data_IF_065916372350
#
_entry.id   IF_065916372350
#
_cell.length_a   1.000
_cell.length_b   1.000
_cell.length_c   1.000
_cell.angle_alpha   90.00
_cell.angle_beta   90.00
_cell.angle_gamma   90.00
#
_symmetry.space_group_name_H-M   'P 1'
#
loop_
_entity.id
_entity.type
_entity.pdbx_description
1 polymer ?
#
# COMPACT_ATOMS: atom_id res chain seq x y z
N UNK A 1 -22.60 19.36 22.55
CA UNK A 1 -21.15 19.51 22.71
C UNK A 1 -20.34 19.22 23.66
N UNK A 2 -20.40 17.99 23.80
CA UNK A 2 -19.65 17.21 25.04
C UNK A 2 -18.72 16.37 24.11
N UNK A 3 -17.16 16.65 23.79
CA UNK A 3 -16.58 16.00 23.41
C UNK A 3 -15.85 15.29 25.12
N UNK A 4 -16.21 14.42 25.00
CA UNK A 4 -15.24 13.78 26.38
C UNK A 4 -13.97 13.73 25.59
N UNK A 5 -12.66 13.32 26.62
CA UNK A 5 -11.36 13.43 26.02
C UNK A 5 -11.29 11.95 26.25
N UNK A 6 -10.79 11.98 24.91
CA UNK A 6 -10.05 10.88 24.35
C UNK A 6 -9.50 9.97 25.82
N UNK A 7 -9.41 9.10 26.20
CA UNK A 7 -8.86 8.38 27.87
C UNK A 7 -7.01 8.65 27.52
N UNK A 8 -6.18 9.20 28.08
CA UNK A 8 -5.12 9.07 27.81
C UNK A 8 -4.31 7.50 27.80
N UNK A 9 -4.31 7.05 27.22
CA UNK A 9 -3.89 5.11 27.39
C UNK A 9 -2.21 5.92 27.59
N UNK A 10 -2.22 4.87 28.67
CA UNK A 10 -0.67 5.47 29.32
C UNK A 10 0.22 3.53 28.31
N UNK A 11 1.29 4.30 27.19
CA UNK A 11 1.60 3.05 26.60
C UNK A 11 3.53 2.99 27.79
N UNK A 12 3.59 1.40 27.85
CA UNK A 12 5.08 1.58 28.13
C UNK A 12 6.15 1.58 27.34
N UNK A 13 6.95 2.21 28.70
CA UNK A 13 8.59 2.44 27.70
C UNK A 13 8.65 2.38 26.58
N UNK A 14 9.33 1.02 26.48
CA UNK A 14 9.24 0.42 25.13
C UNK A 14 8.12 0.57 24.02
N UNK A 15 6.62 0.78 24.41
CA UNK A 15 5.76 1.33 22.69
C UNK A 15 5.98 2.61 22.80
N UNK A 16 6.78 3.74 23.38
CA UNK A 16 6.89 4.75 22.99
C UNK A 16 8.36 4.78 22.42
N UNK A 17 9.14 4.10 22.79
CA UNK A 17 10.71 4.45 22.19
C UNK A 17 10.57 3.13 20.46
N UNK A 18 9.93 2.29 20.75
CA UNK A 18 9.38 1.90 19.37
C UNK A 18 8.34 3.14 18.36
N UNK A 19 7.52 4.00 18.99
CA UNK A 19 6.81 4.37 18.21
C UNK A 19 7.71 5.80 17.65
N UNK A 20 8.45 6.46 18.33
CA UNK A 20 9.56 7.26 18.39
C UNK A 20 10.11 7.17 17.16
N UNK A 21 10.77 5.56 17.08
CA UNK A 21 11.73 5.31 15.73
C UNK A 21 10.59 4.96 14.62
N UNK A 22 9.73 4.68 14.84
CA UNK A 22 8.23 5.03 13.58
C UNK A 22 8.24 5.45 13.00
N UNK A 23 8.04 6.71 14.15
CA UNK A 23 7.88 8.06 13.54
C UNK A 23 9.36 8.77 12.43
N UNK A 24 10.16 8.79 13.42
CA UNK A 24 11.39 8.67 12.72
C UNK A 24 12.30 8.19 11.18
N UNK A 25 12.11 6.83 11.51
CA UNK A 25 11.83 6.21 10.05
C UNK A 25 10.59 6.50 8.96
N UNK A 26 9.64 7.30 9.27
CA UNK A 26 8.37 7.62 8.48
C UNK A 26 8.74 9.24 7.82
N UNK A 27 9.87 9.67 8.74
CA UNK A 27 10.54 11.03 7.80
C UNK A 27 11.65 10.90 6.60
N UNK A 28 12.07 9.52 6.05
CA UNK A 28 12.94 9.16 5.43
C UNK A 28 12.50 8.55 4.21
N UNK A 29 10.98 8.19 4.54
CA UNK A 29 9.68 8.06 3.28
C UNK A 29 10.07 8.89 1.87
N UNK A 30 10.19 8.55 0.84
CA UNK A 30 10.47 9.08 -0.03
C UNK A 30 9.65 8.65 -1.30
N UNK A 31 9.44 7.07 -1.70
CA UNK A 31 9.49 6.13 -2.40
C UNK A 31 8.02 5.44 -1.57
N UNK A 32 7.88 4.81 -3.13
CA UNK A 32 6.56 3.72 -2.39
C UNK A 32 7.60 2.48 -2.34
N UNK A 33 8.67 2.06 -2.36
CA UNK A 33 9.09 1.45 -1.90
C UNK A 33 9.71 1.34 -0.65
N UNK A 34 9.65 2.37 -0.38
CA UNK A 34 10.13 2.96 1.62
C UNK A 34 9.05 2.87 1.70
N UNK A 35 7.71 3.32 1.40
CA UNK A 35 6.45 3.44 2.24
C UNK A 35 6.39 2.11 2.47
N UNK A 36 6.46 0.99 1.83
CA UNK A 36 6.19 -0.28 1.70
C UNK A 36 6.92 -1.00 2.98
N UNK A 37 8.47 -0.19 2.81
CA UNK A 37 9.11 -1.29 3.83
C UNK A 37 8.86 -0.79 5.26
N UNK A 38 8.20 0.71 5.00
CA UNK A 38 8.25 1.11 6.94
C UNK A 38 6.76 0.53 7.16
N UNK A 39 5.70 0.70 6.04
CA UNK A 39 4.41 -0.10 6.71
C UNK A 39 4.14 -1.29 6.99
N UNK A 40 4.75 -2.06 5.83
CA UNK A 40 5.10 -3.45 6.24
C UNK A 40 6.48 -3.65 7.46
N UNK A 41 7.09 -2.70 8.15
CA UNK A 41 7.99 -3.39 8.81
C UNK A 41 7.39 -2.46 10.52
N UNK A 42 8.33 -1.12 10.41
CA UNK A 42 7.79 -0.52 11.29
C UNK A 42 6.24 -0.29 12.81
N UNK A 43 5.30 -0.33 11.32
CA UNK A 43 3.97 -0.21 11.49
C UNK A 43 3.63 -1.46 12.35
N UNK A 44 4.29 -2.55 11.46
CA UNK A 44 3.52 -3.96 11.97
C UNK A 44 3.67 -3.90 13.56
N UNK A 45 4.49 -3.58 14.29
CA UNK A 45 4.58 -3.71 15.77
C UNK A 45 3.56 -2.72 16.70
N UNK A 46 2.86 -1.68 15.64
CA UNK A 46 1.67 -1.38 16.51
C UNK A 46 0.13 -1.94 16.08
N UNK A 47 0.38 -1.92 14.71
CA UNK A 47 -0.92 -2.27 14.10
C UNK A 47 -1.04 -3.09 13.18
N UNK A 48 -0.41 -4.59 13.60
CA UNK A 48 -0.82 -5.87 12.56
C UNK A 48 -1.82 -5.89 11.17
N UNK A 49 -1.49 -6.06 10.33
CA UNK A 49 -2.44 -5.99 9.38
C UNK A 49 -1.84 -7.03 8.31
N UNK A 50 -2.49 -7.45 7.18
CA UNK A 50 -2.14 -8.28 6.36
C UNK A 50 -1.78 -7.22 4.92
N UNK A 51 -3.05 -6.18 5.06
CA UNK A 51 -3.33 -5.23 3.84
C UNK A 51 -3.65 -3.71 4.55
N UNK A 52 -2.74 -3.16 3.60
CA UNK A 52 -3.07 -1.65 4.04
C UNK A 52 -3.68 -0.61 2.97
N UNK A 53 -4.73 0.01 2.87
CA UNK A 53 -5.47 0.35 1.91
C UNK A 53 -4.98 2.11 1.95
N UNK A 54 -4.83 2.70 1.30
CA UNK A 54 -4.36 4.46 1.40
C UNK A 54 -4.91 5.05 0.24
N UNK A 55 -5.61 5.39 0.93
CA UNK A 55 -6.64 6.74 0.18
C UNK A 55 -6.62 8.19 0.12
N UNK A 56 -6.44 8.64 -1.25
CA UNK A 56 -6.28 10.34 -0.88
C UNK A 56 -6.70 11.28 -2.04
N UNK A 57 -6.92 12.50 -1.82
CA UNK A 57 -7.68 13.35 -2.31
C UNK A 57 -8.50 14.30 -2.39
N UNK A 58 -9.65 14.54 -2.45
CA UNK A 58 -10.79 15.15 -2.20
C UNK A 58 -11.41 14.12 -1.26
N UNK A 59 -11.42 14.50 -0.09
CA UNK A 59 -12.48 13.06 0.75
C UNK A 59 -13.93 13.89 0.82
N UNK A 60 -14.28 15.26 0.80
CA UNK A 60 -15.33 15.76 1.02
C UNK A 60 -16.48 15.02 -0.21
N UNK A 61 -15.55 15.75 -1.40
CA UNK A 61 -16.20 15.29 -3.02
C UNK A 61 -16.35 13.43 -3.40
N UNK A 62 -15.16 12.91 -2.42
CA UNK A 62 -15.44 11.71 -2.44
C UNK A 62 -14.71 11.02 -3.52
N UNK A 63 -13.73 12.22 -4.47
CA UNK A 63 -12.85 11.83 -5.19
C UNK A 63 -11.19 11.61 -5.18
N UNK A 64 -11.14 10.03 -4.34
CA UNK A 64 -9.82 9.58 -3.89
C UNK A 64 -9.29 8.76 -5.01
N UNK A 65 -8.33 8.57 -5.01
CA UNK A 65 -6.90 7.76 -5.53
C UNK A 65 -6.73 6.91 -4.47
N UNK A 66 -6.58 5.65 -5.13
CA UNK A 66 -6.32 4.39 -3.72
C UNK A 66 -5.17 3.75 -4.33
N UNK A 67 -4.32 3.13 -2.85
CA UNK A 67 -3.24 2.37 -3.23
C UNK A 67 -3.41 1.35 -2.35
N UNK A 68 -2.87 0.28 -2.73
CA UNK A 68 -2.77 -1.03 -1.62
C UNK A 68 -1.57 -1.38 -1.27
N UNK A 69 -0.93 -1.46 -0.25
CA UNK A 69 0.22 -2.37 0.56
C UNK A 69 0.08 -3.92 0.99
N UNK A 70 0.42 -4.74 0.68
CA UNK A 70 -0.30 -6.36 1.30
C UNK A 70 1.06 -7.15 1.06
N UNK A 71 1.26 -7.84 2.44
CA UNK A 71 2.35 -8.94 2.57
C UNK A 71 2.43 -9.96 0.94
N UNK A 72 1.01 -10.54 1.22
CA UNK A 72 0.56 -11.55 0.22
C UNK A 72 -0.43 -10.76 -1.23
N UNK A 73 -1.18 -11.89 -1.93
CA UNK A 73 -1.53 -11.65 -2.92
C UNK A 73 -2.38 -11.87 -2.66
N UNK A 74 -3.49 -10.26 -2.76
CA UNK A 74 -5.09 -9.86 -2.81
C UNK A 74 -5.71 -10.33 -3.82
N UNK A 75 -6.78 -11.08 -3.78
CA UNK A 75 -7.18 -11.16 -5.00
C UNK A 75 -8.01 -10.22 -5.79
N UNK A 76 -7.74 -10.00 -6.81
CA UNK A 76 -8.59 -8.66 -7.72
C UNK A 76 -9.61 -8.57 -7.65
N UNK A 77 -10.55 -9.75 -7.18
CA UNK A 77 -12.26 -9.25 -6.90
C UNK A 77 -12.23 -8.35 -5.03
N UNK A 78 -11.12 -8.85 -4.65
CA UNK A 78 -11.33 -8.19 -3.30
C UNK A 78 -10.82 -6.47 -3.39
N UNK A 79 -9.51 -6.74 -4.18
CA UNK A 79 -9.45 -5.05 -4.55
C UNK A 79 -10.43 -4.35 -5.17
N UNK A 80 -11.40 -4.54 -6.07
CA UNK A 80 -12.11 -4.29 -6.79
C UNK A 80 -13.49 -3.96 -5.95
N UNK A 81 -13.88 -5.12 -4.88
CA UNK A 81 -15.05 -5.12 -4.04
C UNK A 81 -14.47 -3.96 -2.99
N UNK A 82 -13.30 -3.78 -2.61
CA UNK A 82 -12.65 -2.42 -1.40
C UNK A 82 -12.51 -1.34 -2.31
N UNK A 83 -12.32 -1.05 -3.50
CA UNK A 83 -11.97 0.07 -4.15
C UNK A 83 -12.82 0.90 -5.28
N UNK A 84 -14.07 0.08 -5.51
CA UNK A 84 -14.93 0.25 -6.36
C UNK A 84 -15.96 2.09 -5.93
N UNK A 85 -15.28 3.07 -6.75
CA UNK A 85 -16.11 4.38 -6.31
C UNK A 85 -17.55 4.70 -6.09
N UNK A 86 -18.30 3.22 -6.94
CA UNK A 86 -19.32 3.46 -6.55
C UNK A 86 -20.30 2.92 -5.05
N UNK A 87 -19.47 1.90 -4.83
CA UNK A 87 -20.10 0.83 -4.28
C UNK A 87 -19.17 -0.12 -2.83
N UNK A 88 -18.07 0.08 -3.02
CA UNK A 88 -17.01 -0.28 -2.69
C UNK A 88 -16.95 0.35 -1.00
N UNK A 89 -16.38 -0.39 -0.66
CA UNK A 89 -15.68 -0.88 1.20
C UNK A 89 -15.52 0.24 1.66
N UNK A 90 -14.01 1.20 1.16
CA UNK A 90 -13.52 1.91 1.36
C UNK A 90 -13.81 3.43 1.11
N UNK A 91 -15.11 3.48 -0.20
CA UNK A 91 -15.34 4.89 0.00
C UNK A 91 -16.72 4.99 1.19
N UNK A 92 -17.30 3.38 1.58
CA UNK A 92 -18.28 3.61 2.60
C UNK A 92 -17.52 4.06 3.78
N UNK A 93 -16.34 3.43 3.97
CA UNK A 93 -15.57 3.51 5.07
C UNK A 93 -15.16 5.08 5.57
N UNK A 94 -15.22 5.64 4.26
CA UNK A 94 -14.23 7.11 4.60
C UNK A 94 -15.61 8.05 4.89
N UNK A 95 -17.26 7.82 4.36
CA UNK A 95 -18.19 8.39 4.54
C UNK A 95 -18.68 7.85 6.12
N UNK A 96 -18.26 7.11 6.68
CA UNK A 96 -18.62 6.45 7.93
C UNK A 96 -18.10 7.86 8.64
N UNK A 97 -16.30 7.85 8.40
CA UNK A 97 -15.57 8.25 9.17
C UNK A 97 -16.03 9.54 9.51
N UNK A 98 -16.12 9.99 7.89
CA UNK A 98 -16.44 11.77 8.23
C UNK A 98 -18.26 11.76 8.55
N UNK A 99 -19.34 11.35 8.38
CA UNK A 99 -20.21 11.43 9.65
C UNK A 99 -20.39 11.00 10.95
N UNK A 100 -19.23 10.49 11.42
CA UNK A 100 -18.90 10.31 12.96
C UNK A 100 -18.17 10.50 13.46
N UNK A 101 -18.12 11.84 12.75
CA UNK A 101 -16.75 12.93 13.75
C UNK A 101 -15.07 13.14 13.66
N UNK A 102 -15.18 12.02 12.65
CA UNK A 102 -13.21 11.84 12.32
C UNK A 102 -12.56 11.42 12.90
N UNK A 103 -13.54 10.19 13.78
CA UNK A 103 -12.89 9.12 15.12
C UNK A 103 -12.26 8.26 14.57
N UNK A 104 -10.99 7.19 14.88
CA UNK A 104 -10.93 5.91 13.97
C UNK A 104 -11.92 5.20 14.26
N UNK A 105 -12.30 4.28 13.56
CA UNK A 105 -13.18 3.40 13.16
C UNK A 105 -12.47 1.72 13.24
N UNK A 106 -12.91 1.54 14.19
CA UNK A 106 -12.77 -0.34 14.32
C UNK A 106 -13.81 -1.26 14.47
N UNK A 107 -13.29 -2.16 13.36
CA UNK A 107 -14.67 -2.93 12.87
C UNK A 107 -14.22 -4.25 13.67
N UNK A 108 -15.16 -4.87 13.84
CA UNK A 108 -14.51 -6.42 14.19
C UNK A 108 -16.38 -7.49 13.67
N UNK A 109 -15.83 -8.93 12.98
CA UNK A 109 -16.90 -9.29 13.03
C UNK A 109 -17.49 -9.83 14.39
N UNK A 110 -16.46 -9.90 15.44
CA UNK A 110 -16.57 -10.47 16.74
C UNK A 110 -17.53 -9.74 17.57
N UNK A 111 -17.52 -8.53 17.30
CA UNK A 111 -18.10 -7.22 18.20
C UNK A 111 -19.36 -7.20 18.12
N UNK A 112 -20.36 -7.32 19.24
CA UNK A 112 -21.93 -7.30 19.37
C UNK A 112 -22.45 -5.58 19.15
N UNK A 113 -23.67 -6.06 19.06
CA UNK A 113 -24.36 -4.62 17.78
C UNK A 113 -23.82 -3.35 17.75
N UNK A 114 -23.02 -3.55 16.50
CA UNK A 114 -22.61 -2.20 15.54
C UNK A 114 -23.76 -1.92 14.99
N UNK A 115 -25.03 -1.43 15.36
CA UNK A 115 -26.21 -0.96 14.87
C UNK A 115 -25.66 0.18 13.71
N UNK A 116 -26.03 -0.28 12.42
CA UNK A 116 -25.65 0.62 11.40
C UNK A 116 -24.45 0.28 10.56
N UNK A 117 -23.61 -0.55 10.79
CA UNK A 117 -21.88 -0.98 10.22
C UNK A 117 -22.64 -2.23 9.75
N UNK A 118 -23.31 -3.31 10.21
CA UNK A 118 -23.41 -4.46 9.58
C UNK A 118 -23.47 -4.79 8.38
N UNK A 119 -23.81 -4.10 7.23
CA UNK A 119 -23.48 -4.26 6.04
C UNK A 119 -22.38 -4.22 6.10
N UNK A 120 -21.37 -3.11 6.24
CA UNK A 120 -20.16 -3.03 6.41
C UNK A 120 -19.30 -4.35 6.48
N UNK A 121 -19.42 -4.54 7.83
CA UNK A 121 -18.91 -5.76 8.68
C UNK A 121 -19.22 -7.01 7.16
N UNK A 122 -19.90 -7.24 7.10
CA UNK A 122 -20.47 -8.33 6.31
C UNK A 122 -19.75 -8.58 4.83
N UNK A 123 -19.43 -6.91 4.63
CA UNK A 123 -18.73 -7.32 3.15
C UNK A 123 -17.26 -6.77 2.90
N UNK A 124 -16.79 -6.50 4.55
CA UNK A 124 -14.98 -6.83 5.13
C UNK A 124 -15.26 -8.49 5.50
N UNK A 125 -16.16 -8.93 6.01
CA UNK A 125 -16.18 -10.43 5.80
C UNK A 125 -15.95 -11.15 4.13
N UNK A 126 -16.99 -10.75 3.53
CA UNK A 126 -16.69 -11.05 2.53
C UNK A 126 -15.94 -11.51 1.36
N UNK A 127 -14.68 -10.10 1.89
CA UNK A 127 -13.28 -9.94 1.39
C UNK A 127 -12.31 -10.64 2.28
N UNK A 128 -12.82 -11.42 3.10
CA UNK A 128 -11.76 -12.43 4.08
C UNK A 128 -11.39 -11.59 5.28
N UNK A 129 -11.60 -10.50 5.71
CA UNK A 129 -11.06 -9.40 6.70
C UNK A 129 -12.06 -9.01 7.91
N UNK A 130 -11.64 -9.84 8.98
CA UNK A 130 -12.70 -10.17 10.13
C UNK A 130 -12.87 -8.93 10.82
N UNK A 131 -11.11 -8.46 11.43
CA UNK A 131 -10.95 -7.60 11.59
C UNK A 131 -10.34 -6.20 10.84
N UNK A 132 -10.74 -5.03 11.43
CA UNK A 132 -10.01 -3.62 10.29
C UNK A 132 -10.53 -2.12 11.16
N UNK A 133 -9.30 -1.79 11.09
CA UNK A 133 -9.18 -0.81 11.75
C UNK A 133 -8.56 0.64 10.43
N UNK A 134 -9.49 1.94 10.93
CA UNK A 134 -9.72 2.50 9.77
C UNK A 134 -9.53 4.01 10.38
N UNK A 135 -8.54 4.93 9.90
CA UNK A 135 -7.93 6.01 10.50
C UNK A 135 -8.12 7.31 8.97
N UNK A 136 -8.30 8.76 9.39
CA UNK A 136 -7.78 9.52 8.27
C UNK A 136 -7.33 10.87 8.66
N UNK A 137 -6.87 11.61 7.90
CA UNK A 137 -6.36 12.77 7.82
C UNK A 137 -6.93 13.75 6.94
N UNK A 138 -7.43 15.32 7.29
CA UNK A 138 -7.99 16.44 6.55
C UNK A 138 -6.74 17.35 6.53
N UNK A 139 -6.35 18.00 5.67
CA UNK A 139 -5.67 19.18 5.79
C UNK A 139 -6.59 20.34 5.96
N UNK A 140 -6.01 21.02 7.09
CA UNK A 140 -6.89 22.70 7.46
C UNK A 140 -7.26 23.22 6.27
N UNK A 141 -5.94 23.25 5.41
CA UNK A 141 -6.54 24.63 4.28
C UNK A 141 -7.24 23.63 3.18
N UNK A 142 -8.41 23.32 2.77
CA UNK A 142 -8.69 22.66 1.69
C UNK A 142 -9.67 21.61 1.81
N UNK A 143 -9.87 20.86 0.34
CA UNK A 143 -10.81 19.20 0.88
C UNK A 143 -9.76 18.28 0.82
N UNK A 144 -8.38 18.21 0.33
CA UNK A 144 -7.27 17.30 0.32
C UNK A 144 -7.38 16.55 2.04
N UNK A 145 -7.19 15.32 1.39
CA UNK A 145 -7.00 14.63 2.57
C UNK A 145 -6.81 13.36 2.49
N UNK A 146 -6.28 12.20 3.56
CA UNK A 146 -5.98 10.22 3.41
C UNK A 146 -6.68 9.93 3.95
N UNK A 147 -6.97 8.23 3.68
CA UNK A 147 -7.72 7.60 4.73
C UNK A 147 -6.96 6.10 4.62
N UNK A 148 -6.91 6.01 5.67
CA UNK A 148 -6.00 4.59 5.70
C UNK A 148 -6.67 3.54 6.36
N UNK A 149 -6.98 1.89 5.44
CA UNK A 149 -7.70 1.21 6.30
C UNK A 149 -6.44 -0.11 6.40
N UNK A 150 -6.48 -0.40 7.50
CA UNK A 150 -5.88 -1.82 8.04
C UNK A 150 -6.39 -2.88 8.06
N UNK A 151 -6.41 -3.81 7.27
CA UNK A 151 -7.39 -5.22 7.11
C UNK A 151 -6.61 -6.61 7.20
N UNK A 152 -7.09 -7.45 8.13
CA UNK A 152 -6.80 -8.62 8.47
C UNK A 152 -5.52 -8.45 9.51
N UNK A 153 -6.50 -7.62 10.58
CA UNK A 153 -5.74 -7.34 12.07
C UNK A 153 -5.75 -9.16 12.75
N UNK A 154 -4.84 -9.18 13.54
CA UNK A 154 -4.29 -10.01 13.64
C UNK A 154 -5.47 -10.69 15.35
N UNK A 155 -6.04 -9.43 15.67
CA UNK A 155 -6.94 -9.15 17.02
C UNK A 155 -7.98 -7.98 16.59
N UNK A 156 -9.10 -8.24 17.46
CA UNK A 156 -10.23 -7.24 17.67
C UNK A 156 -9.49 -6.02 18.14
N UNK A 157 -9.48 -5.05 16.84
CA UNK A 157 -9.20 -3.70 17.43
C UNK A 157 -9.78 -2.95 18.48
N UNK A 158 -8.86 -2.25 19.65
CA UNK A 158 -9.78 -1.76 20.46
C UNK A 158 -9.15 -0.59 20.86
N UNK A 159 -9.34 0.21 22.20
CA UNK A 159 -9.38 1.35 21.94
C UNK A 159 -7.60 2.02 22.06
N UNK A 160 -6.79 0.95 22.32
CA UNK A 160 -5.64 1.06 22.19
C UNK A 160 -4.91 1.53 20.52
N UNK A 161 -5.52 0.56 20.20
CA UNK A 161 -5.57 0.44 17.97
C UNK A 161 -5.47 2.12 18.07
N UNK A 162 -6.85 2.55 18.54
CA UNK A 162 -7.58 3.64 17.98
C UNK A 162 -6.75 4.66 18.81
N UNK A 163 -5.99 4.63 19.68
CA UNK A 163 -5.37 5.87 20.00
C UNK A 163 -3.66 5.79 19.47
N UNK A 164 -3.22 4.60 19.27
CA UNK A 164 -2.13 4.73 18.32
C UNK A 164 -2.21 5.10 16.35
N UNK A 165 -3.46 4.88 16.25
CA UNK A 165 -3.88 5.41 14.73
C UNK A 165 -3.56 6.62 14.65
N UNK A 166 -4.36 7.30 16.09
CA UNK A 166 -4.80 9.14 16.18
C UNK A 166 -3.35 9.89 15.55
N UNK A 167 -2.43 9.02 16.55
CA UNK A 167 -0.87 9.72 16.83
C UNK A 167 0.20 8.82 15.85
N UNK A 168 -0.81 7.78 14.81
CA UNK A 168 0.52 7.58 13.52
C UNK A 168 -0.12 8.43 12.04
N UNK A 169 -1.19 9.03 12.21
CA UNK A 169 -2.00 9.62 11.20
C UNK A 169 -1.35 10.50 10.35
N UNK A 170 -1.44 11.70 11.19
CA UNK A 170 -0.44 12.89 10.45
C UNK A 170 1.13 12.08 9.58
N UNK A 171 1.94 11.12 10.68
CA UNK A 171 3.32 10.99 9.78
C UNK A 171 3.18 9.85 8.71
N UNK A 172 1.87 9.02 8.53
CA UNK A 172 1.62 8.49 7.42
C UNK A 172 0.71 9.14 6.68
N UNK A 173 0.08 10.44 6.76
CA UNK A 173 -0.33 11.32 5.42
C UNK A 173 0.95 12.10 4.87
N UNK A 174 1.82 11.86 5.92
CA UNK A 174 3.07 13.18 5.48
C UNK A 174 3.98 12.53 4.31
N UNK A 175 4.34 10.94 4.93
CA UNK A 175 4.85 9.93 4.37
C UNK A 175 4.56 9.71 2.87
N UNK A 176 2.75 9.28 2.84
CA UNK A 176 2.23 8.84 1.55
C UNK A 176 2.34 10.37 0.77
N UNK A 177 2.11 11.70 1.29
CA UNK A 177 2.33 12.97 0.73
C UNK A 177 3.70 13.48 -0.63
N UNK A 178 4.73 13.09 0.44
CA UNK A 178 5.65 12.87 0.19
C UNK A 178 6.14 11.83 -1.13
N UNK A 179 5.93 10.64 -0.70
CA UNK A 179 5.97 9.85 -1.92
C UNK A 179 4.99 10.03 -3.19
N UNK A 180 4.53 10.89 -2.93
CA UNK A 180 3.20 11.06 -3.81
C UNK A 180 3.94 12.53 -5.07
N UNK A 181 4.11 13.45 -4.10
CA UNK A 181 4.75 14.50 -4.58
C UNK A 181 6.27 13.70 -5.64
N UNK A 182 6.66 12.89 -4.86
CA UNK A 182 8.13 12.60 -5.77
C UNK A 182 8.19 11.83 -7.03
N UNK A 183 6.39 10.89 -6.98
CA UNK A 183 6.61 10.48 -7.78
C UNK A 183 5.86 11.55 -9.34
N UNK A 184 5.07 12.58 -9.05
CA UNK A 184 4.38 13.54 -9.89
C UNK A 184 5.44 13.84 -9.99
N UNK A 185 6.42 14.66 -9.47
CA UNK A 185 7.64 15.35 -10.09
C UNK A 185 8.32 14.32 -10.83
N UNK A 186 9.04 13.20 -10.63
CA UNK A 186 9.18 12.28 -11.73
C UNK A 186 9.02 12.24 -12.90
N UNK A 187 7.60 12.98 -12.52
CA UNK A 187 6.36 12.30 -13.97
C UNK A 187 6.48 13.73 -14.69
N UNK A 188 6.69 14.53 -14.32
CA UNK A 188 6.69 15.75 -14.86
C UNK A 188 7.97 16.43 -15.32
N UNK A 189 8.95 15.55 -14.92
CA UNK A 189 10.73 15.67 -15.64
C UNK A 189 10.81 15.15 -16.41
N UNK A 190 9.99 15.04 -17.87
CA UNK A 190 10.11 13.97 -18.95
C UNK A 190 9.47 12.74 -18.58
N UNK A 191 9.14 12.81 -20.08
CA UNK A 191 8.50 11.78 -20.55
C UNK A 191 9.18 10.74 -20.66
N UNK A 192 9.57 10.06 -19.40
CA UNK A 192 10.66 8.82 -19.84
C UNK A 192 9.82 8.07 -18.02
N UNK A 193 9.39 6.34 -18.13
CA UNK A 193 9.30 5.85 -17.04
C UNK A 193 10.34 5.84 -16.51
N UNK A 194 11.06 6.21 -15.44
CA UNK A 194 12.33 5.87 -14.63
C UNK A 194 11.91 4.50 -13.98
N UNK A 195 12.20 4.02 -15.05
CA UNK A 195 11.95 1.89 -14.78
C UNK A 195 12.87 1.97 -14.24
N UNK A 196 13.07 1.21 -13.27
CA UNK A 196 14.24 0.83 -12.23
C UNK A 196 15.20 -0.07 -13.46
N UNK A 197 14.62 -0.58 -14.58
CA UNK A 197 14.68 -1.80 -15.30
C UNK A 197 14.89 -0.73 -16.61
N UNK A 198 16.07 -0.78 -16.98
CA UNK A 198 16.57 -0.04 -18.86
C UNK A 198 15.24 -1.13 -19.89
N UNK A 199 14.73 -0.57 -20.52
CA UNK A 199 13.97 -1.19 -21.59
C UNK A 199 14.40 -2.83 -21.85
N UNK A 200 15.80 -3.10 -22.04
CA UNK A 200 16.53 -3.90 -22.61
C UNK A 200 16.31 -5.03 -21.34
N UNK A 201 16.81 -4.78 -20.03
CA UNK A 201 15.93 -5.53 -18.82
C UNK A 201 15.07 -5.82 -18.48
N UNK A 202 13.95 -4.87 -19.09
CA UNK A 202 12.90 -5.33 -18.93
C UNK A 202 12.25 -6.72 -19.97
N UNK A 203 12.82 -6.05 -21.66
CA UNK A 203 12.76 -7.31 -22.52
C UNK A 203 13.33 -8.72 -22.11
N UNK A 204 14.46 -8.65 -21.19
CA UNK A 204 15.25 -10.21 -20.77
C UNK A 204 14.42 -10.39 -19.22
N UNK A 205 13.85 -9.80 -18.46
CA UNK A 205 12.70 -10.18 -17.29
C UNK A 205 11.38 -10.62 -17.63
N UNK A 206 10.80 -9.96 -19.36
CA UNK A 206 9.75 -10.35 -19.51
C UNK A 206 9.96 -12.12 -19.94
N UNK A 207 10.79 -12.59 -20.82
CA UNK A 207 11.24 -13.80 -20.62
C UNK A 207 11.53 -14.34 -20.13
N UNK A 208 12.33 -13.83 -18.85
CA UNK A 208 12.66 -14.60 -17.51
C UNK A 208 11.37 -15.17 -16.94
N UNK A 209 10.34 -14.40 -16.64
CA UNK A 209 8.87 -14.66 -16.13
C UNK A 209 8.47 -15.61 -16.74
N UNK A 210 8.39 -15.99 -18.36
CA UNK A 210 8.22 -17.19 -19.01
C UNK A 210 8.64 -18.59 -19.04
N UNK A 211 9.77 -18.18 -17.85
CA UNK A 211 10.79 -19.68 -18.00
C UNK A 211 11.88 -19.67 -19.00
N UNK A 212 12.26 -19.16 -19.67
CA UNK A 212 12.83 -18.99 -20.72
C UNK A 212 14.45 -19.04 -20.08
N UNK A 213 15.56 -20.27 -20.83
CA UNK A 213 16.62 -20.07 -20.63
C UNK A 213 17.70 -19.07 -20.77
N UNK A 214 18.75 -18.55 -20.63
CA UNK A 214 19.35 -17.66 -21.17
C UNK A 214 19.89 -17.71 -22.77
N UNK A 215 19.71 -18.97 -23.06
CA UNK A 215 20.15 -19.27 -24.88
C UNK A 215 19.07 -19.36 -25.19
N UNK A 216 17.82 -19.48 -24.98
CA UNK A 216 16.16 -19.34 -25.52
C UNK A 216 16.33 -17.45 -25.59
N UNK A 217 16.09 -16.73 -24.87
CA UNK A 217 16.69 -15.29 -24.50
C UNK A 217 17.28 -14.40 -25.66
N UNK A 218 18.36 -15.06 -25.50
CA UNK A 218 19.66 -15.04 -26.62
C UNK A 218 19.07 -14.81 -27.88
N UNK A 219 18.48 -16.04 -28.29
CA UNK A 219 18.06 -16.52 -30.15
C UNK A 219 17.03 -15.22 -30.06
N UNK A 220 15.67 -15.00 -28.77
CA UNK A 220 14.52 -14.08 -28.93
C UNK A 220 15.47 -12.89 -29.17
N UNK A 221 16.02 -12.32 -28.42
CA UNK A 221 16.51 -11.14 -28.35
C UNK A 221 17.91 -10.95 -29.30
N UNK A 222 17.99 -11.42 -29.83
CA UNK A 222 19.52 -11.22 -30.86
C UNK A 222 20.41 -10.95 -30.03
N UNK A 223 20.68 -11.28 -29.09
CA UNK A 223 22.19 -10.99 -28.13
C UNK A 223 22.57 -12.34 -27.90
N UNK A 224 23.80 -12.04 -27.28
CA UNK A 224 24.81 -13.45 -27.13
C UNK A 224 24.03 -13.70 -25.30
N UNK A 225 24.35 -15.06 -25.31
CA UNK A 225 23.56 -15.54 -23.93
C UNK A 225 24.83 -15.09 -23.09
N UNK A 226 26.27 -14.78 -22.73
CA UNK A 226 26.48 -13.83 -21.74
C UNK A 226 25.91 -12.60 -21.36
N UNK A 227 25.48 -11.57 -22.47
CA UNK A 227 24.89 -10.88 -22.28
C UNK A 227 23.62 -10.86 -21.81
N UNK A 228 22.54 -12.06 -22.47
CA UNK A 228 21.63 -11.77 -21.26
C UNK A 228 22.31 -12.81 -19.60
N UNK A 229 22.89 -12.80 -19.23
CA UNK A 229 23.10 -13.54 -18.16
C UNK A 229 23.86 -12.36 -17.40
N UNK A 230 24.41 -11.19 -17.52
CA UNK A 230 24.82 -9.83 -17.42
C UNK A 230 23.69 -8.93 -17.10
N UNK A 231 22.36 -8.92 -17.89
CA UNK A 231 21.24 -8.35 -17.95
C UNK A 231 20.80 -9.28 -16.41
N UNK A 232 20.89 -10.14 -16.33
CA UNK A 232 19.58 -11.01 -15.32
C UNK A 232 20.46 -10.48 -13.93
N UNK A 233 21.90 -10.89 -13.97
CA UNK A 233 22.18 -10.06 -12.70
C UNK A 233 22.16 -8.62 -12.62
N UNK A 234 22.25 -7.89 -13.45
CA UNK A 234 21.73 -6.34 -13.06
C UNK A 234 20.32 -6.53 -12.44
N UNK A 235 19.55 -6.77 -13.53
CA UNK A 235 18.17 -6.94 -13.10
C UNK A 235 17.82 -7.59 -11.71
N UNK A 236 18.81 -8.31 -10.85
CA UNK A 236 18.39 -8.93 -10.07
C UNK A 236 19.34 -8.05 -8.96
N UNK A 237 20.30 -7.43 -8.86
CA UNK A 237 21.10 -6.46 -8.50
C UNK A 237 20.22 -5.45 -8.08
N UNK A 238 19.31 -4.52 -8.88
CA UNK A 238 18.42 -3.86 -9.35
C UNK A 238 17.35 -3.83 -8.15
N UNK A 239 16.41 -5.23 -8.67
CA UNK A 239 15.81 -5.32 -7.93
C UNK A 239 16.00 -6.16 -6.10
N UNK A 240 17.15 -5.93 -5.62
CA UNK A 240 17.77 -6.56 -4.28
C UNK A 240 17.30 -7.67 -4.39
N UNK A 241 17.55 -8.72 -5.70
CA UNK A 241 17.51 -9.99 -4.90
C UNK A 241 18.62 -10.93 -5.38
N UNK A 242 18.43 -12.27 -4.55
CA UNK A 242 19.40 -13.26 -4.58
C UNK A 242 19.13 -14.02 -5.60
N UNK A 243 18.51 -14.28 -6.17
CA UNK A 243 18.23 -15.45 -7.54
C UNK A 243 17.22 -14.93 -8.17
N UNK A 244 17.11 -15.60 -9.11
CA UNK A 244 16.05 -15.62 -10.63
C UNK A 244 14.93 -15.79 -10.10
N UNK A 245 14.09 -16.77 -9.36
CA UNK A 245 12.94 -17.27 -8.76
C UNK A 245 12.45 -15.79 -7.85
N UNK A 246 13.36 -15.30 -6.93
CA UNK A 246 12.68 -13.96 -6.63
C UNK A 246 12.41 -12.72 -7.15
N UNK A 247 13.54 -12.30 -8.50
CA UNK A 247 13.39 -11.88 -9.33
C UNK A 247 12.35 -11.62 -9.93
N UNK A 248 11.85 -12.97 -10.39
CA UNK A 248 10.41 -13.22 -10.66
C UNK A 248 9.19 -12.95 -9.85
N UNK A 249 9.42 -13.10 -8.54
CA UNK A 249 8.33 -13.14 -8.26
C UNK A 249 7.84 -11.18 -7.80
N UNK A 250 9.38 -10.62 -7.62
CA UNK A 250 9.28 -9.10 -7.34
C UNK A 250 8.99 -7.98 -8.22
N UNK A 251 9.34 -8.82 -9.32
CA UNK A 251 8.66 -8.27 -10.93
C UNK A 251 7.53 -8.21 -10.61
N UNK A 252 6.57 -9.29 -10.45
CA UNK A 252 4.94 -9.20 -10.54
C UNK A 252 4.48 -8.36 -9.41
N UNK A 253 5.30 -8.34 -8.14
CA UNK A 253 4.49 -7.39 -6.82
C UNK A 253 4.69 -6.15 -7.36
N UNK A 254 5.68 -5.76 -8.37
CA UNK A 254 6.16 -4.35 -8.31
C UNK A 254 5.62 -3.77 -9.76
N UNK A 255 4.52 -4.53 -10.49
CA UNK A 255 4.04 -4.30 -12.17
C UNK A 255 4.95 -3.89 -13.02
N UNK A 256 6.08 -4.05 -12.72
CA UNK A 256 7.09 -3.89 -13.99
C UNK A 256 7.27 -4.30 -15.12
N UNK A 257 6.42 -5.08 -15.28
CA UNK A 257 6.15 -5.47 -16.81
C UNK A 257 4.34 -5.42 -17.13
N UNK A 258 3.84 -4.62 -17.65
CA UNK A 258 2.68 -4.64 -18.59
C UNK A 258 2.32 -4.49 -19.60
N UNK A 259 1.32 -5.18 -19.85
CA UNK A 259 0.89 -4.99 -21.10
C UNK A 259 1.05 -4.66 -22.29
N UNK A 260 1.18 -3.22 -22.13
CA UNK A 260 1.82 -2.31 -23.04
C UNK A 260 3.32 -2.13 -23.55
N UNK A 261 3.75 -3.12 -22.82
CA UNK A 261 5.28 -2.90 -23.30
C UNK A 261 5.31 -3.95 -24.06
N UNK A 262 4.45 -5.02 -24.23
CA UNK A 262 4.67 -6.22 -25.36
C UNK A 262 4.15 -5.53 -26.61
N UNK A 263 3.94 -4.15 -26.64
CA UNK A 263 3.36 -3.57 -28.31
C UNK A 263 4.35 -3.12 -28.52
N UNK A 264 5.85 -3.02 -28.33
CA UNK A 264 6.52 -2.01 -28.81
C UNK A 264 7.86 -3.45 -29.25
N UNK A 265 7.31 -4.72 -29.18
CA UNK A 265 8.64 -5.14 -28.55
C UNK A 265 8.60 -7.01 -29.94
N UNK A 266 7.21 -6.22 -30.43
CA UNK A 266 7.14 -7.20 -31.63
C UNK A 266 6.80 -6.29 -32.73
N UNK A 267 7.56 -5.08 -33.26
CA UNK A 267 7.95 -4.02 -34.17
C UNK A 267 9.52 -4.20 -34.12
#
# INVERSE_FOLDING_TARGET
MNSSPTPFFRLKASDLEHLLITIEKSLEVQTRTQFYLWAQGALQGFVPHEALWCAWGDVDAMRLKVQMFARGVINPRVESQMTNPTDGVLPRMVDDWLRGGRAPRLLSSEGGEQTGRRQLIGDLQRCGFDHVAAHGVREVQGDYGSFFVFAGLERQPDQRTAYLLELLMPHMHLALHRMRQREADESSTEMAPVTILSKREIQVLHWVRHGKTNFEISQILGISPPTVKNHVQKIMRKLNVNNRAQAVGKSATLRLVTHTDLQEVAR
#
